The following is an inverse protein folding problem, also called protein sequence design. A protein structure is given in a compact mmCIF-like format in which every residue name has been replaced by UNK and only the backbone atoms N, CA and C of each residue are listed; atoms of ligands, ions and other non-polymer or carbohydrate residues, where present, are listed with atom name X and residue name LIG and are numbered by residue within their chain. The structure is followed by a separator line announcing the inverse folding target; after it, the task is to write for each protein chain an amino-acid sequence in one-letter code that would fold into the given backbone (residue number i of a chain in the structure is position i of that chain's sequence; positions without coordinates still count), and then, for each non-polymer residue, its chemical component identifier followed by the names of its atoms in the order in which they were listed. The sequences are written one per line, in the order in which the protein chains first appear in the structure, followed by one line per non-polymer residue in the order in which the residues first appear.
data_IF_861503867225
#
_entry.id   IF_861503867225
#
_cell.length_a   1.000
_cell.length_b   1.000
_cell.length_c   1.000
_cell.angle_alpha   90.00
_cell.angle_beta   90.00
_cell.angle_gamma   90.00
#
_symmetry.space_group_name_H-M   'P 1'
#
loop_
_entity.id
_entity.type
_entity.pdbx_description
1 polymer ?
#
# COMPACT_ATOMS: atom_id res chain seq x y z
N UNK A 1 11.83 -18.90 15.05
CA UNK A 1 11.11 -18.08 14.18
C UNK A 1 11.54 -17.41 12.96
N UNK A 2 11.20 -16.40 12.61
CA UNK A 2 12.13 -14.77 11.77
C UNK A 2 11.65 -13.72 12.94
N UNK A 3 10.54 -13.39 13.29
CA UNK A 3 10.71 -12.43 14.44
C UNK A 3 11.29 -12.85 15.49
N UNK A 4 12.15 -14.11 16.20
CA UNK A 4 12.81 -14.18 17.31
C UNK A 4 14.25 -13.88 16.77
N UNK A 5 14.45 -14.49 15.40
CA UNK A 5 15.89 -14.29 15.06
C UNK A 5 16.22 -13.00 14.52
N UNK A 6 15.39 -11.92 14.13
CA UNK A 6 15.32 -10.27 14.42
C UNK A 6 15.45 -9.31 15.67
N UNK A 7 14.52 -10.07 15.94
CA UNK A 7 14.50 -9.34 17.71
C UNK A 7 15.53 -9.41 18.70
N UNK A 8 16.22 -10.38 18.41
CA UNK A 8 17.48 -11.27 19.14
C UNK A 8 18.83 -10.98 18.39
N UNK A 9 18.85 -10.21 17.23
CA UNK A 9 19.61 -9.85 16.91
C UNK A 9 20.21 -10.49 15.86
N UNK A 10 19.96 -12.32 15.53
CA UNK A 10 20.47 -12.83 14.85
C UNK A 10 20.38 -12.64 13.72
N UNK A 11 19.55 -12.02 13.11
CA UNK A 11 19.27 -11.22 11.83
C UNK A 11 19.32 -9.84 11.90
N UNK A 12 19.62 -9.37 10.54
CA UNK A 12 18.84 -7.87 10.67
C UNK A 12 17.31 -7.90 10.18
N UNK A 13 17.17 -8.94 9.90
CA UNK A 13 15.43 -8.52 8.87
C UNK A 13 15.72 -9.78 8.34
N UNK A 14 14.09 -10.26 7.57
CA UNK A 14 14.06 -11.68 7.24
C UNK A 14 13.10 -11.81 6.22
N UNK A 15 12.90 -12.76 5.31
CA UNK A 15 12.21 -12.79 4.37
C UNK A 15 10.96 -14.40 4.35
N UNK A 16 10.17 -14.92 4.93
CA UNK A 16 9.29 -15.79 5.29
C UNK A 16 8.67 -16.12 3.48
N UNK A 17 9.17 -17.13 3.14
CA UNK A 17 8.87 -17.92 2.12
C UNK A 17 7.61 -18.99 2.08
N UNK A 18 6.82 -18.83 2.43
CA UNK A 18 5.45 -19.51 3.01
C UNK A 18 4.11 -19.71 2.65
N UNK A 19 3.31 -20.66 2.23
CA UNK A 19 2.24 -21.25 2.16
C UNK A 19 1.66 -22.01 2.74
N UNK A 20 0.20 -21.67 2.76
CA UNK A 20 -0.66 -21.06 2.73
C UNK A 20 -0.83 -19.14 2.84
N UNK A 21 -1.39 -18.19 2.00
CA UNK A 21 -1.56 -16.99 2.66
C UNK A 21 -2.26 -16.88 3.94
N UNK A 22 -2.04 -15.75 4.33
CA UNK A 22 -2.49 -15.69 5.62
C UNK A 22 -3.72 -14.21 5.84
N UNK A 23 -3.52 -13.08 5.01
CA UNK A 23 -3.91 -11.70 5.67
C UNK A 23 -5.36 -11.80 5.55
N UNK A 24 -5.98 -12.59 4.97
CA UNK A 24 -7.51 -12.52 4.79
C UNK A 24 -8.54 -13.42 5.85
N UNK A 25 -7.50 -14.54 6.53
CA UNK A 25 -7.87 -15.28 7.75
C UNK A 25 -8.79 -14.30 8.71
N UNK A 26 -9.99 -14.42 9.27
CA UNK A 26 -10.62 -14.17 10.61
C UNK A 26 -10.42 -14.59 11.91
N UNK A 27 -10.75 -14.30 12.74
CA UNK A 27 -10.40 -14.98 14.00
C UNK A 27 -11.27 -16.22 13.67
N UNK A 28 -12.36 -16.52 13.47
CA UNK A 28 -13.15 -17.34 12.96
C UNK A 28 -13.44 -18.33 11.92
N UNK A 29 -12.58 -17.57 10.66
CA UNK A 29 -13.04 -18.19 9.66
C UNK A 29 -11.82 -18.15 8.67
N UNK A 30 -11.87 -19.24 7.67
CA UNK A 30 -10.76 -18.83 6.35
C UNK A 30 -10.98 -18.53 5.66
N UNK A 31 -10.46 -17.54 4.81
CA UNK A 31 -11.30 -16.83 3.67
C UNK A 31 -10.10 -16.67 2.69
N UNK A 32 -10.33 -16.16 1.06
CA UNK A 32 -9.34 -15.84 0.33
C UNK A 32 -7.85 -16.96 0.46
N UNK A 33 -7.78 -17.86 0.00
CA UNK A 33 -6.81 -18.96 0.36
C UNK A 33 -6.33 -18.88 1.85
N UNK A 34 -6.26 -17.98 2.71
CA UNK A 34 -5.89 -17.92 3.79
C UNK A 34 -6.63 -18.91 4.58
N UNK A 35 -6.07 -19.88 5.51
CA UNK A 35 -6.31 -21.04 6.94
C UNK A 35 -5.79 -20.05 8.17
N UNK A 36 -4.76 -19.89 8.09
CA UNK A 36 -4.64 -18.58 9.84
C UNK A 36 -3.35 -17.62 9.28
N UNK A 37 -4.00 -16.55 10.07
CA UNK A 37 -3.22 -14.92 10.07
C UNK A 37 -1.67 -15.01 9.83
N UNK A 38 -0.80 -15.73 9.30
CA UNK A 38 0.53 -15.80 9.60
C UNK A 38 1.46 -14.52 9.91
N UNK A 39 0.98 -13.31 9.88
CA UNK A 39 1.43 -11.89 10.34
C UNK A 39 0.62 -11.60 10.87
N UNK A 40 -0.67 -11.63 11.21
CA UNK A 40 -1.22 -10.96 12.62
C UNK A 40 -0.68 -12.31 13.86
N UNK A 41 -0.75 -13.30 13.36
CA UNK A 41 -0.66 -14.53 15.00
C UNK A 41 1.07 -14.04 15.30
N UNK A 42 2.55 -13.26 14.09
CA UNK A 42 3.22 -13.06 14.13
C UNK A 42 3.88 -11.86 14.87
N UNK A 43 2.90 -10.90 14.68
CA UNK A 43 2.73 -9.38 15.08
C UNK A 43 2.01 -9.36 16.91
N UNK A 44 0.95 -10.52 16.78
CA UNK A 44 0.82 -10.52 18.50
C UNK A 44 1.84 -11.16 19.10
N UNK A 45 2.38 -12.49 18.48
CA UNK A 45 3.65 -12.83 19.40
C UNK A 45 4.94 -11.89 19.67
N UNK A 46 4.94 -10.91 18.50
CA UNK A 46 6.37 -9.87 19.33
C UNK A 46 5.90 -8.84 20.46
N UNK A 47 4.36 -8.70 21.06
CA UNK A 47 3.70 -8.03 21.71
C UNK A 47 4.07 -8.71 22.83
N UNK A 48 3.03 -9.69 22.53
CA UNK A 48 3.20 -10.90 23.73
C UNK A 48 4.69 -11.38 24.19
N UNK A 49 5.58 -11.91 23.66
CA UNK A 49 6.94 -12.68 24.18
C UNK A 49 7.78 -11.55 24.10
N UNK A 50 7.82 -10.48 22.86
CA UNK A 50 9.02 -9.49 23.65
C UNK A 50 8.48 -8.60 24.05
N UNK A 51 7.55 -8.22 24.17
CA UNK A 51 7.11 -6.57 24.73
C UNK A 51 6.83 -5.25 23.96
N UNK A 52 7.15 -5.84 22.78
CA UNK A 52 6.54 -4.62 21.71
C UNK A 52 5.85 -3.81 22.14
N UNK A 53 5.83 -2.91 22.01
CA UNK A 53 4.78 -1.13 21.69
C UNK A 53 4.20 -1.10 20.82
N UNK A 54 4.98 -0.59 19.60
CA UNK A 54 4.59 -0.63 18.62
C UNK A 54 5.10 -1.47 17.22
N UNK A 55 4.10 -1.73 16.75
CA UNK A 55 4.57 -2.92 15.21
C UNK A 55 3.73 -2.26 14.29
N UNK A 56 4.37 -2.06 13.26
CA UNK A 56 3.74 -1.73 11.73
C UNK A 56 3.91 -2.80 10.78
N UNK A 57 2.30 -3.26 10.86
CA UNK A 57 2.26 -4.05 9.37
C UNK A 57 1.83 -3.06 8.15
N UNK A 58 2.86 -3.13 7.35
CA UNK A 58 2.49 -2.77 5.41
C UNK A 58 1.84 -3.80 5.04
N UNK A 59 0.77 -3.63 4.79
CA UNK A 59 0.24 -4.60 3.48
C UNK A 59 0.29 -4.37 2.22
N UNK A 60 0.93 -4.70 1.14
CA UNK A 60 1.23 -4.35 -0.20
C UNK A 60 0.54 -5.75 -1.54
N UNK A 61 0.27 -6.04 -0.69
CA UNK A 61 -0.51 -7.88 -1.48
C UNK A 61 -2.10 -6.26 -2.33
N UNK A 62 -2.17 -7.15 -3.62
CA UNK A 62 -3.57 -6.01 -4.19
C UNK A 62 -4.82 -6.17 -3.42
N UNK A 63 -5.07 -7.15 -3.08
CA UNK A 63 -6.19 -7.38 -2.42
C UNK A 63 -5.91 -6.72 -0.85
N UNK A 64 -7.28 -6.27 0.11
CA UNK A 64 -7.57 -5.74 1.16
C UNK A 64 -7.01 -6.89 2.20
N UNK A 65 -5.90 -6.83 3.29
CA UNK A 65 -5.54 -7.84 4.46
C UNK A 65 -6.96 -7.68 5.05
N UNK A 66 -8.50 -7.79 5.23
CA UNK A 66 -9.16 -7.84 5.94
C UNK A 66 -9.16 -8.56 7.02
N UNK A 67 -8.61 -9.61 7.06
CA UNK A 67 -8.35 -10.47 8.70
C UNK A 67 -7.33 -9.75 9.55
N UNK A 68 -6.32 -8.67 8.73
CA UNK A 68 -5.64 -8.20 9.69
C UNK A 68 -6.16 -6.94 9.66
N UNK A 69 -6.74 -6.09 9.75
CA UNK A 69 -7.76 -4.99 9.97
C UNK A 69 -8.50 -5.58 11.04
N UNK A 70 -9.36 -6.72 11.14
CA UNK A 70 -10.38 -6.87 12.37
C UNK A 70 -9.29 -7.20 13.64
N UNK A 71 -8.46 -8.35 13.20
CA UNK A 71 -7.63 -8.40 14.49
C UNK A 71 -7.16 -7.61 15.38
N UNK A 72 -6.64 -6.37 14.66
CA UNK A 72 -5.90 -5.22 15.42
C UNK A 72 -6.69 -3.89 15.38
N UNK A 73 -8.05 -3.84 14.98
CA UNK A 73 -8.91 -2.57 14.91
C UNK A 73 -9.23 -1.93 15.88
N UNK A 74 -9.30 -2.37 16.74
CA UNK A 74 -8.76 -1.71 18.44
C UNK A 74 -7.82 -1.64 19.03
N UNK A 75 -6.43 -1.81 18.89
CA UNK A 75 -5.34 -1.94 18.83
C UNK A 75 -4.26 -0.60 18.46
N UNK A 76 -3.98 0.53 19.60
CA UNK A 76 -3.19 1.52 19.11
C UNK A 76 -2.01 0.64 19.30
N UNK A 77 -1.66 -0.26 19.59
CA UNK A 77 0.11 -0.87 19.59
C UNK A 77 0.59 -1.45 17.99
N UNK A 78 -0.40 -1.84 17.12
CA UNK A 78 -0.80 -2.00 15.64
C UNK A 78 -0.98 -1.02 14.79
N UNK A 79 -0.21 -0.65 14.00
CA UNK A 79 -0.26 0.43 12.78
C UNK A 79 -0.53 -0.75 11.94
N UNK A 80 -1.91 -0.68 11.25
CA UNK A 80 -2.21 -1.04 9.94
C UNK A 80 -2.20 -0.37 8.84
N UNK A 81 -1.15 -0.60 7.80
CA UNK A 81 -1.60 0.39 6.80
C UNK A 81 -1.30 -0.90 5.23
N UNK A 82 -2.73 -0.73 4.46
CA UNK A 82 -2.52 -1.34 3.41
C UNK A 82 -3.09 -0.79 2.06
N UNK A 83 -2.21 -1.72 1.03
CA UNK A 83 -2.18 -0.23 -0.44
C UNK A 83 -2.79 -1.45 -0.95
N UNK A 84 -4.30 -1.52 -1.78
CA UNK A 84 -4.93 -2.33 -2.53
C UNK A 84 -5.85 -2.04 -3.04
N UNK A 85 -6.29 -2.65 -4.55
CA UNK A 85 -7.10 -2.56 -5.54
C UNK A 85 -8.58 -2.49 -4.65
N UNK A 86 -9.37 -1.38 -5.08
CA UNK A 86 -10.61 -1.93 -4.43
C UNK A 86 -11.81 -1.72 -5.18
N UNK A 87 -11.36 -1.05 -6.60
CA UNK A 87 -12.52 -0.61 -7.56
C UNK A 87 -13.96 -0.17 -6.84
N UNK A 88 -14.21 1.36 -5.89
CA UNK A 88 -14.97 1.35 -5.54
C UNK A 88 -16.01 0.38 -4.89
N UNK A 89 -14.95 -1.11 -3.89
CA UNK A 89 -15.59 -1.70 -3.33
C UNK A 89 -16.41 -2.75 -4.62
N UNK A 90 -15.74 -2.66 -5.50
CA UNK A 90 -16.06 -3.88 -6.55
C UNK A 90 -15.30 -4.96 -6.58
N UNK A 91 -14.11 -4.57 -5.94
CA UNK A 91 -12.99 -5.82 -6.27
C UNK A 91 -12.83 -6.42 -4.79
N UNK A 92 -12.42 -7.62 -5.23
CA UNK A 92 -12.15 -8.78 -4.11
C UNK A 92 -11.35 -8.00 -2.89
N UNK A 93 -11.99 -7.87 -1.66
CA UNK A 93 -12.69 -8.86 -0.75
C UNK A 93 -14.05 -8.26 -1.01
N UNK A 94 -14.58 -7.59 -1.41
CA UNK A 94 -15.87 -6.27 -1.83
C UNK A 94 -16.08 -6.26 -0.01
N UNK A 95 -15.41 -5.60 0.36
CA UNK A 95 -15.94 -5.07 1.54
C UNK A 95 -16.13 -3.28 2.04
N UNK A 96 -16.94 -2.67 2.23
CA UNK A 96 -17.01 -1.31 2.22
C UNK A 96 -16.30 -1.00 3.30
N UNK A 97 -16.01 -1.90 4.40
CA UNK A 97 -14.44 -1.46 4.88
C UNK A 97 -13.19 -1.34 4.94
N UNK A 98 -12.83 -1.91 3.71
CA UNK A 98 -11.80 -1.54 2.43
C UNK A 98 -11.35 0.14 2.42
N UNK A 99 -12.55 0.79 2.68
CA UNK A 99 -12.18 2.27 2.43
C UNK A 99 -11.46 2.98 2.94
N UNK A 100 -11.30 3.85 2.75
CA UNK A 100 -10.39 4.64 3.41
C UNK A 100 -11.23 5.53 4.65
N UNK A 101 -12.14 5.79 5.35
CA UNK A 101 -12.75 5.96 5.78
C UNK A 101 -13.15 5.12 7.65
N UNK A 102 -11.95 3.70 7.02
CA UNK A 102 -12.07 2.81 8.03
C UNK A 102 -11.12 3.40 9.06
N UNK A 103 -11.26 4.08 10.02
CA UNK A 103 -9.71 4.29 10.58
C UNK A 103 -9.43 3.91 12.00
N UNK A 104 -10.24 2.23 12.36
CA UNK A 104 -9.75 1.64 13.57
C UNK A 104 -11.43 2.50 14.38
N UNK A 105 -10.77 1.82 15.41
CA UNK A 105 -11.87 1.76 16.86
C UNK A 105 -11.76 2.01 18.10
N UNK A 106 -12.36 2.30 19.14
CA UNK A 106 -11.91 2.69 20.41
C UNK A 106 -10.25 3.52 20.24
N UNK A 107 -9.56 2.49 21.32
CA UNK A 107 -8.47 3.09 21.21
C UNK A 107 -7.59 2.67 19.95
N UNK A 108 -7.93 1.87 19.01
CA UNK A 108 -7.13 2.30 17.98
C UNK A 108 -7.63 3.17 16.50
N UNK A 109 -8.41 3.82 16.74
CA UNK A 109 -8.55 5.36 16.03
C UNK A 109 -7.36 5.53 15.76
N UNK A 110 -7.47 5.73 14.48
CA UNK A 110 -5.98 6.44 13.77
C UNK A 110 -4.78 4.89 13.30
N UNK A 111 -5.12 3.69 13.77
CA UNK A 111 -4.21 3.10 13.76
C UNK A 111 -4.75 2.55 12.08
N UNK A 112 -5.57 2.12 11.95
CA UNK A 112 -5.99 1.88 10.56
C UNK A 112 -5.55 2.34 9.73
N UNK A 113 -5.04 2.27 8.51
CA UNK A 113 -4.96 2.90 7.25
C UNK A 113 -5.25 2.48 6.10
N UNK A 114 -6.54 2.67 5.38
CA UNK A 114 -6.66 1.38 3.68
C UNK A 114 -6.36 3.25 3.00
N UNK A 115 -5.14 2.31 1.96
CA UNK A 115 -5.06 3.25 0.68
C UNK A 115 -6.02 2.58 -0.73
N UNK A 116 -7.41 2.55 -0.83
CA UNK A 116 -8.42 1.70 -1.77
C UNK A 116 -8.00 2.29 -3.05
N UNK A 117 -6.47 2.19 -4.15
CA UNK A 117 -7.12 2.31 -5.39
C UNK A 117 -7.95 1.93 -6.24
N UNK A 118 -8.80 2.94 -6.67
CA UNK A 118 -10.00 2.91 -7.78
C UNK A 118 -9.81 3.78 -8.85
N UNK A 119 -10.62 3.11 -10.02
CA UNK A 119 -10.48 3.94 -11.58
C UNK A 119 -9.06 3.59 -12.19
N UNK A 120 -8.12 3.32 -11.84
CA UNK A 120 -7.04 3.12 -12.74
C UNK A 120 -6.29 2.20 -12.43
N UNK A 121 -5.23 1.35 -13.57
CA UNK A 121 -4.37 0.50 -12.81
C UNK A 121 -3.21 1.35 -12.17
N UNK A 122 -2.74 0.92 -11.42
CA UNK A 122 -1.61 1.33 -10.20
C UNK A 122 -0.07 0.86 -10.36
N UNK A 123 0.90 1.46 -10.84
CA UNK A 123 2.25 1.42 -10.85
C UNK A 123 3.09 1.90 -10.05
N UNK A 124 4.60 1.64 -10.06
CA UNK A 124 5.41 2.00 -9.80
C UNK A 124 5.12 3.92 -8.22
N UNK A 125 4.96 4.52 -9.82
CA UNK A 125 4.85 6.30 -9.71
C UNK A 125 3.94 5.85 -8.62
N UNK A 126 2.25 4.93 -8.60
CA UNK A 126 1.08 5.85 -7.56
C UNK A 126 1.49 5.48 -6.13
N UNK A 127 2.45 3.81 -6.37
CA UNK A 127 2.67 3.35 -4.76
C UNK A 127 3.90 3.94 -4.45
N UNK A 128 5.15 4.91 -5.01
CA UNK A 128 6.19 5.64 -4.87
C UNK A 128 5.36 6.48 -3.92
N UNK A 129 4.53 7.74 -4.74
CA UNK A 129 3.40 9.03 -4.20
C UNK A 129 3.07 8.26 -2.70
N UNK A 130 2.16 7.54 -2.56
CA UNK A 130 1.53 7.00 -1.67
C UNK A 130 2.69 6.96 -0.23
N UNK A 131 3.58 6.31 -0.56
CA UNK A 131 4.93 6.31 0.13
C UNK A 131 5.22 7.69 0.86
N UNK A 132 5.93 8.23 -0.07
CA UNK A 132 6.36 9.72 0.18
C UNK A 132 5.48 10.61 0.53
N UNK A 133 3.82 10.31 0.88
CA UNK A 133 3.30 11.22 1.45
C UNK A 133 2.20 10.87 2.51
N UNK A 134 1.63 9.56 2.48
CA UNK A 134 0.63 8.82 3.43
C UNK A 134 1.88 7.85 4.47
N UNK A 135 2.20 6.75 4.18
CA UNK A 135 3.01 5.51 4.35
C UNK A 135 4.27 5.96 5.46
N UNK A 136 5.23 6.61 4.77
CA UNK A 136 6.65 6.81 5.39
C UNK A 136 6.31 8.13 6.66
N UNK A 137 5.84 8.97 6.48
CA UNK A 137 5.32 10.23 7.49
C UNK A 137 5.21 9.63 8.16
N UNK A 138 3.89 8.70 8.55
CA UNK A 138 3.00 8.35 9.64
C UNK A 138 3.96 7.25 10.30
N UNK A 139 4.98 6.38 9.38
CA UNK A 139 5.60 5.05 9.69
C UNK A 139 6.57 6.09 10.90
N UNK A 140 7.20 6.82 10.23
CA UNK A 140 8.09 7.74 10.92
C UNK A 140 7.62 8.54 12.50
N UNK A 141 6.12 8.69 12.63
CA UNK A 141 5.38 9.78 13.59
C UNK A 141 5.46 8.48 14.37
N UNK A 142 4.89 7.05 13.75
CA UNK A 142 4.42 6.00 14.73
C UNK A 142 5.63 5.61 15.28
N UNK A 143 6.95 5.79 14.73
CA UNK A 143 8.26 4.97 15.25
C UNK A 143 7.85 3.55 15.65
N UNK A 144 7.71 2.71 14.72
CA UNK A 144 7.98 1.64 14.86
C UNK A 144 8.97 0.61 15.59
N UNK A 145 8.99 -0.49 16.18
CA UNK A 145 9.84 -1.11 16.86
C UNK A 145 10.43 -2.67 16.00
N UNK A 146 9.15 -3.19 15.18
CA UNK A 146 9.20 -3.90 14.36
C UNK A 146 8.36 -3.57 12.82
N UNK A 147 8.92 -4.16 11.57
CA UNK A 147 8.07 -3.56 10.21
C UNK A 147 7.47 -5.52 9.89
N UNK A 148 6.50 -5.39 9.80
CA UNK A 148 6.11 -6.72 8.95
C UNK A 148 5.56 -6.09 7.90
N UNK A 149 5.65 -6.92 7.01
CA UNK A 149 5.57 -6.86 5.54
C UNK A 149 4.48 -8.05 5.21
N UNK A 150 3.24 -7.71 4.79
CA UNK A 150 2.45 -8.65 4.31
C UNK A 150 2.43 -8.58 2.68
N UNK A 151 3.28 -9.60 2.24
CA UNK A 151 4.07 -9.03 0.62
C UNK A 151 3.12 -10.17 -0.30
N UNK A 152 1.99 -9.93 -0.99
CA UNK A 152 1.71 -9.87 -1.97
C UNK A 152 2.06 -9.45 -2.99
N UNK A 153 2.61 -10.56 -3.65
CA UNK A 153 3.15 -10.10 -5.33
C UNK A 153 1.69 -10.28 -6.97
N UNK A 154 0.99 -10.04 -6.69
CA UNK A 154 -0.31 -9.87 -7.16
C UNK A 154 -0.53 -8.04 -7.78
N UNK A 155 -0.07 -7.34 -7.09
CA UNK A 155 -0.02 -5.94 -8.15
C UNK A 155 0.98 -6.24 -9.23
N UNK A 156 1.69 -7.22 -8.97
CA UNK A 156 3.17 -6.70 -10.03
C UNK A 156 2.16 -7.05 -11.35
N UNK A 157 2.98 -6.19 -12.09
CA UNK A 157 2.85 -6.35 -13.71
C UNK A 157 2.61 -7.69 -14.06
N UNK A 158 1.86 -8.30 -15.11
CA UNK A 158 1.63 -9.77 -15.13
C UNK A 158 0.76 -10.64 -14.51
N UNK A 159 0.27 -10.26 -13.30
CA UNK A 159 -0.55 -10.97 -12.57
C UNK A 159 -1.42 -10.67 -12.96
N UNK A 160 -2.28 -12.31 -13.35
CA UNK A 160 -3.50 -11.96 -13.91
C UNK A 160 -5.12 -11.89 -13.14
N UNK A 161 -4.68 -11.86 -11.66
CA UNK A 161 -5.75 -11.47 -10.84
C UNK A 161 -5.69 -9.69 -10.39
N UNK A 162 -4.60 -9.56 -10.06
CA UNK A 162 -4.72 -7.93 -9.52
C UNK A 162 -4.30 -6.50 -10.61
N UNK A 163 -4.06 -7.21 -11.85
CA UNK A 163 -3.87 -6.53 -12.98
C UNK A 163 -3.34 -5.41 -12.65
N UNK A 164 -2.38 -5.02 -12.00
CA UNK A 164 -1.30 -3.57 -11.68
C UNK A 164 -0.20 -3.87 -12.19
N UNK A 165 0.39 -2.83 -12.57
CA UNK A 165 1.49 -2.55 -13.42
C UNK A 165 3.14 -2.73 -12.17
N UNK A 166 2.81 -2.64 -11.03
CA UNK A 166 4.38 -2.86 -10.21
C UNK A 166 5.52 -3.50 -10.69
N UNK A 167 6.66 -2.99 -10.82
CA UNK A 167 7.41 -3.74 -11.23
C UNK A 167 8.04 -4.19 -10.22
N UNK A 168 9.32 -5.02 -10.46
CA UNK A 168 10.29 -5.80 -9.29
C UNK A 168 11.18 -4.30 -8.75
N UNK A 169 11.26 -3.50 -9.62
CA UNK A 169 12.11 -2.15 -8.70
C UNK A 169 11.34 -1.33 -8.06
N UNK A 170 9.76 -1.07 -7.73
CA UNK A 170 8.96 -0.60 -7.46
C UNK A 170 9.06 -1.36 -5.69
N UNK A 171 9.23 -2.78 -6.07
CA UNK A 171 8.76 -3.54 -4.62
C UNK A 171 10.57 -3.60 -3.80
N UNK A 172 11.40 -3.08 -4.69
CA UNK A 172 12.97 -3.08 -3.91
C UNK A 172 12.83 -1.29 -3.59
N UNK A 173 12.26 -0.59 -3.77
CA UNK A 173 11.83 0.39 -3.21
C UNK A 173 11.23 0.36 -1.92
N UNK A 174 9.84 0.18 -2.05
CA UNK A 174 9.33 0.02 -1.06
C UNK A 174 9.85 -0.91 -0.07
N UNK A 175 11.24 -1.49 -0.32
CA UNK A 175 11.79 -2.25 0.99
C UNK A 175 12.78 -1.90 1.45
N UNK A 176 13.16 -0.76 0.49
CA UNK A 176 14.82 0.03 0.68
C UNK A 176 13.99 0.65 1.96
N UNK A 177 12.61 1.77 1.53
CA UNK A 177 12.06 3.19 2.92
C UNK A 177 11.57 1.94 3.78
N UNK A 178 11.22 1.07 4.08
CA UNK A 178 11.17 0.42 5.36
C UNK A 178 12.04 0.25 6.10
N UNK A 179 13.05 -0.46 5.47
CA UNK A 179 14.27 -0.44 5.91
C UNK A 179 14.76 0.89 6.55
N UNK A 180 14.50 1.63 6.45
CA UNK A 180 15.04 2.59 7.01
C UNK A 180 14.13 3.08 8.68
N UNK A 181 13.06 2.17 8.86
CA UNK A 181 12.47 2.43 10.38
C UNK A 181 13.06 0.99 10.93
N UNK A 182 12.75 0.65 12.26
CA UNK A 182 12.98 -0.17 13.47
C UNK A 182 14.53 -0.59 12.87
N UNK A 183 15.37 0.40 12.89
CA UNK A 183 17.19 0.34 12.73
C UNK A 183 16.75 -1.37 12.23
N UNK A 184 16.01 -1.46 11.01
CA UNK A 184 16.36 -2.51 9.67
C UNK A 184 15.56 -3.27 10.09
N UNK A 185 15.03 -3.64 11.32
CA UNK A 185 14.13 -4.97 11.99
C UNK A 185 12.72 -5.22 11.11
N UNK A 186 13.24 -5.48 10.10
CA UNK A 186 11.90 -5.93 9.08
C UNK A 186 11.50 -7.05 8.88
N UNK A 187 10.17 -8.06 8.82
CA UNK A 187 9.95 -9.36 8.55
C UNK A 187 8.97 -9.18 7.47
N UNK A 188 9.65 -9.87 5.82
CA UNK A 188 8.60 -9.94 5.07
C UNK A 188 7.95 -11.10 5.25
N UNK A 189 6.72 -11.46 4.77
CA UNK A 189 6.00 -12.70 4.75
C UNK A 189 5.34 -12.89 3.22
N UNK A 190 5.53 -14.17 2.54
CA UNK A 190 4.84 -14.27 1.34
C UNK A 190 3.20 -14.08 1.28
N UNK A 191 2.88 -13.32 0.73
CA UNK A 191 0.95 -14.01 0.65
C UNK A 191 0.44 -14.21 -0.58
N UNK A 192 -0.56 -13.22 -1.24
CA UNK A 192 -1.03 -13.60 -2.91
C UNK A 192 0.67 -13.44 -3.58
N UNK A 193 -0.06 -13.42 -5.31
CA UNK A 193 0.89 -13.24 -6.61
C UNK A 193 0.36 -15.08 -7.41
N UNK A 194 -0.15 -14.66 -8.42
CA UNK A 194 -0.07 -15.79 -9.07
C UNK A 194 0.52 -15.71 -10.76
N UNK A 195 1.60 -14.84 -11.08
CA UNK A 195 2.55 -14.77 -12.29
C UNK A 195 3.82 -15.33 -11.32
N UNK A 196 4.33 -17.12 -11.66
CA UNK A 196 5.31 -17.36 -11.46
C UNK A 196 6.47 -16.35 -11.83
N UNK A 197 6.59 -15.79 -12.57
CA UNK A 197 7.73 -14.95 -13.02
C UNK A 197 7.95 -13.68 -11.85
N UNK A 198 6.71 -12.88 -12.26
CA UNK A 198 6.20 -12.17 -11.19
C UNK A 198 6.54 -12.12 -9.80
N UNK A 199 6.09 -12.89 -9.23
CA UNK A 199 6.15 -13.80 -7.50
C UNK A 199 8.05 -13.75 -7.15
N UNK A 200 8.96 -14.41 -8.49
CA UNK A 200 9.93 -15.07 -8.32
C UNK A 200 10.77 -13.82 -8.80
N UNK A 201 10.57 -13.09 -9.46
CA UNK A 201 11.60 -11.33 -9.67
C UNK A 201 11.42 -10.56 -8.03
N UNK A 202 9.79 -10.38 -8.27
CA UNK A 202 9.67 -9.23 -7.35
C UNK A 202 10.17 -9.58 -5.50
N UNK A 203 9.95 -10.61 -5.21
CA UNK A 203 10.65 -11.52 -4.57
C UNK A 203 11.96 -11.25 -3.96
N UNK A 204 12.78 -11.86 -4.93
CA UNK A 204 14.46 -11.49 -5.54
C UNK A 204 14.60 -10.37 -4.93
N UNK A 205 14.17 -8.89 -5.97
CA UNK A 205 13.86 -7.38 -5.55
C UNK A 205 14.33 -7.22 -4.18
N UNK A 206 13.10 -8.07 -3.45
CA UNK A 206 12.68 -7.12 -2.01
C UNK A 206 13.89 -8.10 -0.89
N UNK A 207 14.68 -9.30 -1.79
CA UNK A 207 15.31 -10.12 -0.97
C UNK A 207 16.95 -8.81 -0.99
N UNK A 208 17.19 -8.82 -2.41
CA UNK A 208 18.14 -8.16 -2.66
C UNK A 208 18.16 -6.81 -1.88
N UNK A 209 17.45 -5.94 -1.68
CA UNK A 209 17.27 -4.38 -0.84
C UNK A 209 17.58 -4.89 0.79
N UNK A 210 16.87 -6.29 1.51
CA UNK A 210 17.07 -6.80 2.95
C UNK A 210 18.78 -6.76 3.07
N UNK A 211 19.15 -7.34 1.80
CA UNK A 211 20.81 -7.46 1.92
C UNK A 211 21.38 -6.48 1.46
N UNK A 212 20.92 -5.01 1.61
CA UNK A 212 21.72 -3.96 1.70
C UNK A 212 22.39 -3.75 -0.20
N UNK A 213 21.93 -4.38 -1.13
CA UNK A 213 22.44 -3.85 -2.28
C UNK A 213 21.51 -2.87 -3.14
N UNK A 214 22.33 -2.53 -3.41
CA UNK A 214 21.89 -0.84 -4.19
C UNK A 214 20.43 -1.32 -4.95
N UNK A 215 19.24 -0.58 -4.95
CA UNK A 215 18.32 -0.46 -5.03
C UNK A 215 18.01 -0.35 -7.35
N UNK A 216 17.56 -1.07 -8.34
CA UNK A 216 18.35 -0.62 -9.42
C UNK A 216 17.47 0.77 -10.25
N UNK A 217 16.98 1.27 -9.59
CA UNK A 217 16.05 2.50 -9.52
C UNK A 217 15.78 3.18 -8.22
N UNK A 218 16.44 4.16 -7.91
CA UNK A 218 15.97 5.48 -6.65
C UNK A 218 14.72 5.72 -6.68
N UNK A 219 14.00 5.80 -5.39
CA UNK A 219 12.27 6.31 -5.23
C UNK A 219 12.61 7.71 -5.89
N UNK A 220 13.29 8.45 -6.04
CA UNK A 220 13.74 9.41 -7.01
C UNK A 220 13.47 9.48 -8.41
N UNK A 221 14.22 8.06 -9.06
CA UNK A 221 13.97 8.08 -10.40
C UNK A 221 12.62 7.50 -11.13
N UNK A 222 11.98 6.61 -10.07
CA UNK A 222 10.70 6.29 -10.34
C UNK A 222 9.84 7.49 -10.62
N UNK A 223 10.13 8.97 -9.71
CA UNK A 223 9.25 9.94 -9.38
C UNK A 223 9.44 10.98 -11.06
N UNK A 224 10.99 11.28 -11.08
CA UNK A 224 11.57 11.98 -11.97
C UNK A 224 11.62 11.65 -13.42
N UNK A 225 11.23 10.44 -13.70
CA UNK A 225 11.53 10.20 -15.41
C UNK A 225 10.58 11.08 -16.06
N UNK A 226 11.42 11.29 -17.42
CA UNK A 226 11.40 12.12 -18.05
C UNK A 226 10.06 13.25 -18.42
N UNK A 227 10.17 14.30 -19.36
CA UNK A 227 8.86 14.92 -19.74
C UNK A 227 7.57 15.08 -20.48
N UNK A 228 8.11 13.32 -21.13
CA UNK A 228 6.41 12.62 -21.92
C UNK A 228 6.33 11.17 -20.81
N UNK A 229 6.61 10.82 -19.89
CA UNK A 229 6.23 9.93 -18.82
C UNK A 229 5.10 10.48 -18.21
N UNK A 230 3.39 9.76 -18.35
CA UNK A 230 2.53 10.10 -17.96
C UNK A 230 2.79 10.50 -16.37
N UNK A 231 2.33 11.48 -15.61
CA UNK A 231 2.45 12.18 -14.57
C UNK A 231 1.46 11.20 -13.66
N UNK A 232 1.34 10.99 -12.36
CA UNK A 232 0.97 10.01 -11.64
C UNK A 232 -0.86 10.50 -11.90
N UNK A 233 -1.32 9.43 -11.64
CA UNK A 233 -2.49 9.37 -12.50
C UNK A 233 -3.63 9.90 -11.69
N UNK A 234 -4.39 10.65 -12.03
CA UNK A 234 -5.61 11.60 -10.75
C UNK A 234 -6.29 10.93 -10.27
N UNK A 235 -6.32 9.42 -10.61
CA UNK A 235 -6.85 8.48 -9.78
C UNK A 235 -6.15 8.27 -8.05
N UNK A 236 -5.57 7.88 -9.00
CA UNK A 236 -4.25 8.11 -7.47
C UNK A 236 -3.77 9.62 -6.56
N UNK A 237 -4.01 10.45 -7.32
CA UNK A 237 -3.74 11.55 -6.17
C UNK A 237 -5.33 11.46 -5.71
N UNK A 238 -6.76 11.92 -6.20
CA UNK A 238 -7.85 11.71 -5.70
C UNK A 238 -7.52 11.43 -4.17
N UNK A 239 -7.39 9.69 -4.55
CA UNK A 239 -7.34 8.93 -3.13
C UNK A 239 -5.87 8.90 -2.18
N UNK A 240 -4.90 9.46 -2.56
CA UNK A 240 -4.37 10.33 -1.86
C UNK A 240 -4.44 11.33 -1.00
N UNK A 241 -5.06 12.13 -1.55
CA UNK A 241 -5.55 13.21 -1.07
C UNK A 241 -6.89 12.75 -0.03
N UNK A 242 -7.55 11.78 -0.42
CA UNK A 242 -8.94 11.57 0.50
C UNK A 242 -8.44 10.92 1.45
N UNK A 243 -7.38 10.31 1.15
CA UNK A 243 -6.68 8.88 2.73
C UNK A 243 -5.74 10.39 3.70
N UNK A 244 -5.51 11.14 3.04
CA UNK A 244 -4.32 12.38 3.88
C UNK A 244 -5.71 13.21 4.50
N UNK A 245 -7.10 13.61 4.30
CA UNK A 245 -7.97 14.56 4.75
C UNK A 245 -8.41 13.47 5.67
N UNK A 246 -8.67 12.47 5.45
CA UNK A 246 -9.14 11.85 6.60
C UNK A 246 -8.48 11.47 7.78
N UNK A 247 -7.26 11.09 7.72
CA UNK A 247 -5.43 10.85 8.85
C UNK A 247 -5.17 11.98 9.12
N UNK A 248 -5.28 13.21 8.56
CA UNK A 248 -4.77 14.25 9.26
C UNK A 248 -5.10 14.88 10.61
N UNK A 249 -6.30 14.03 10.62
CA UNK A 249 -7.39 14.02 12.38
C UNK A 249 -6.72 13.62 13.37
N UNK A 250 -5.68 12.82 13.34
CA UNK A 250 -4.62 11.82 13.90
C UNK A 250 -3.60 11.84 13.81
N UNK A 251 -3.06 12.41 12.78
CA UNK A 251 -1.39 12.49 12.45
C UNK A 251 -0.77 13.58 11.99
N UNK A 252 0.07 14.34 12.98
CA UNK A 252 0.74 15.62 12.55
C UNK A 252 1.17 15.67 11.67
N UNK A 253 1.77 14.65 10.77
CA UNK A 253 2.83 14.93 9.53
C UNK A 253 1.94 15.28 8.70
N UNK A 254 0.07 14.58 8.72
CA UNK A 254 -0.49 14.99 7.27
C UNK A 254 -1.36 16.32 7.18
N UNK A 255 -0.96 17.30 8.27
CA UNK A 255 -1.20 18.32 9.05
C UNK A 255 -1.63 19.42 7.70
N UNK A 256 -2.15 19.78 6.92
CA UNK A 256 -2.51 20.65 5.72
C UNK A 256 -2.07 19.66 4.11
N UNK A 257 -1.78 18.91 4.43
CA UNK A 257 -1.22 18.04 2.97
C UNK A 257 -2.50 17.94 1.97
N UNK A 258 -4.03 17.77 2.63
CA UNK A 258 -5.18 17.67 1.19
C UNK A 258 -5.12 18.85 0.86
N UNK A 259 -5.01 19.70 1.52
CA UNK A 259 -5.19 21.15 1.10
C UNK A 259 -3.99 21.46 -0.25
N UNK A 260 -2.75 20.90 0.23
CA UNK A 260 -1.27 20.94 -0.72
C UNK A 260 -1.75 20.14 -2.27
N UNK A 261 -2.32 19.05 -1.89
CA UNK A 261 -2.51 17.86 -2.71
C UNK A 261 -4.10 18.52 -3.71
N UNK A 262 -4.50 19.35 -3.39
CA UNK A 262 -5.91 19.80 -3.86
C UNK A 262 -5.27 20.90 -4.92
N UNK A 263 -4.70 21.76 -4.41
CA UNK A 263 -4.32 23.06 -4.99
C UNK A 263 -2.60 22.61 -6.25
N UNK A 264 -2.31 21.46 -6.03
CA UNK A 264 -1.54 20.65 -7.25
C UNK A 264 -2.64 20.18 -8.15
N UNK A 265 -2.48 21.45 -9.28
CA UNK A 265 -3.15 21.12 -10.61
C UNK A 265 -2.67 19.65 -10.96
N UNK A 266 -3.65 18.71 -11.05
CA UNK A 266 -2.96 17.36 -12.07
C UNK A 266 -2.69 17.98 -13.40
N UNK A 267 -1.42 17.52 -13.81
CA UNK A 267 -1.03 17.59 -15.58
C UNK A 267 -2.13 16.87 -16.28
N UNK A 268 -2.60 17.90 -16.95
CA UNK A 268 -3.56 17.21 -17.78
C UNK A 268 -5.32 17.54 -17.86
N UNK A 269 -5.82 18.47 -16.47
CA UNK A 269 -6.98 18.90 -16.24
C UNK A 269 -6.80 20.31 -16.83
N UNK A 270 -6.63 20.12 -18.57
CA UNK A 270 -7.48 21.46 -18.97
C UNK A 270 -9.02 21.01 -18.96
N UNK A 271 -9.46 22.69 -17.96
CA UNK A 271 -11.15 22.28 -18.21
C UNK A 271 -11.83 22.14 -20.04
N UNK A 272 -12.46 21.46 -19.70
CA UNK A 272 -13.50 20.57 -20.42
C UNK A 272 -14.80 21.89 -20.10
N UNK A 273 -14.08 23.00 -20.37
CA UNK A 273 -15.40 24.19 -20.57
C UNK A 273 -15.09 24.38 -22.08
N UNK A 274 -15.48 23.30 -22.77
CA UNK A 274 -16.06 23.70 -24.44
C UNK A 274 -16.93 23.00 -25.14
N UNK A 275 -17.18 21.85 -24.56
CA UNK A 275 -18.07 20.65 -24.96
C UNK A 275 -19.50 20.90 -26.02
N UNK A 276 -19.60 22.18 -24.74
CA UNK A 276 -21.79 22.76 -25.42
C UNK A 276 -21.24 23.42 -26.89
N UNK A 277 -19.74 24.60 -26.79
CA UNK A 277 -20.07 25.18 -28.12
C UNK A 277 -19.41 24.27 -29.94
N UNK A 278 -19.26 22.98 -29.57
CA UNK A 278 -18.34 22.33 -30.60
C UNK A 278 -19.66 21.44 -30.82
N UNK A 279 -20.86 20.98 -30.05
CA UNK A 279 -21.76 20.26 -30.88
C UNK A 279 -22.95 21.53 -31.45
N UNK A 280 -22.66 22.80 -30.86
CA UNK A 280 -23.84 23.81 -31.56
C UNK A 280 -23.16 24.03 -33.04
N UNK A 281 -21.90 24.41 -33.41
CA UNK A 281 -20.95 24.38 -34.71
C UNK A 281 -21.59 23.66 -35.87
N UNK A 282 -21.32 21.88 -35.20
CA UNK A 282 -21.71 21.12 -35.90
C UNK A 282 -22.77 20.73 -37.07
N UNK A 283 -23.86 21.29 -36.04
CA UNK A 283 -25.25 21.22 -36.14
C UNK A 283 -25.72 22.08 -37.21
N UNK A 284 -25.40 23.57 -37.24
CA UNK A 284 -25.16 24.32 -38.21
C UNK A 284 -24.53 23.91 -39.47
N UNK A 285 -23.92 22.71 -39.63
CA UNK A 285 -23.16 22.46 -41.06
C UNK A 285 -23.86 21.48 -41.71
N UNK A 286 -24.93 21.03 -40.97
CA UNK A 286 -25.62 20.12 -41.78
C UNK A 286 -27.43 20.30 -42.01
N UNK A 287 -27.50 21.62 -42.22
CA UNK A 287 -28.93 22.25 -43.13
C UNK A 287 -28.45 23.21 -44.24
N UNK A 288 -28.07 22.60 -45.11
CA UNK A 288 -27.92 22.81 -46.36
C UNK A 288 -28.55 21.31 -47.97
N UNK A 289 -30.10 21.42 -47.66
CA UNK A 289 -30.60 21.44 -48.56
C UNK A 289 -32.02 21.90 -48.89
#
# INVERSE_FOLDING_TARGET
MCVDAVLTGKSANAFAVVRPPGHHATVDEPYGFCLFNNVAVAAQYAIDKHKLQRVLILDWDVHHGNGIQQAFYEDPRILYVSLHRYDNGTFFPIHSDSDYHNVGKKAGVGFNINIPWSNAQMGDREYMAAFAKIVMPIAYEFAPELVFVSAGFDAAMGDPLGRYLLTPSGYSCMTHLLSGLANGKVVIALEGGYNLKSISNSAEACVRSLLGNATPKSPIDIMSSPKNAKTIRSAAWKTIRDVAGEQEKYWKCLSGLQKIIAEMRPPGAQSDLNTTDQLAADLESLSVS
#
